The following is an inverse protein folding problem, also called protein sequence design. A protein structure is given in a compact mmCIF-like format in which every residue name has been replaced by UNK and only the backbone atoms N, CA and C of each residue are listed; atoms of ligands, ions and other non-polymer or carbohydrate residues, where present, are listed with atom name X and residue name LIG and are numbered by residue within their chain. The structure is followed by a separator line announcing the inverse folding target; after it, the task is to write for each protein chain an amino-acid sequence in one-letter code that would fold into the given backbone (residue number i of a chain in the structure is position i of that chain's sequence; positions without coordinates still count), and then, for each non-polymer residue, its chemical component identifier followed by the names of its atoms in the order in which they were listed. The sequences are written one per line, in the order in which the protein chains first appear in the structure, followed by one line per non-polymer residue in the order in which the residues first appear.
data_IF_480906058896
#
_entry.id   IF_480906058896
#
_cell.length_a   1.000
_cell.length_b   1.000
_cell.length_c   1.000
_cell.angle_alpha   90.00
_cell.angle_beta   90.00
_cell.angle_gamma   90.00
#
_symmetry.space_group_name_H-M   'P 1'
#
loop_
_entity.id
_entity.type
_entity.pdbx_description
1 polymer ?
#
# COMPACT_ATOMS: atom_id res chain seq x y z
N UNK A 1 -19.55 -20.23 -3.42
CA UNK A 1 -20.06 -19.74 -2.41
C UNK A 1 -19.93 -18.52 -2.47
N UNK A 2 -19.90 -17.15 -1.83
CA UNK A 2 -19.82 -16.01 -1.76
C UNK A 2 -19.52 -16.29 0.03
N UNK A 3 -18.81 -15.88 0.67
CA UNK A 3 -18.46 -15.52 1.62
C UNK A 3 -18.02 -13.84 1.74
N UNK A 4 -18.95 -12.81 1.84
CA UNK A 4 -18.55 -11.71 2.10
C UNK A 4 -17.97 -11.06 3.58
N UNK A 5 -17.60 -10.37 3.53
CA UNK A 5 -16.54 -9.58 4.54
C UNK A 5 -17.88 -8.49 4.55
N UNK A 6 -18.36 -8.83 6.62
CA UNK A 6 -19.61 -7.75 7.13
C UNK A 6 -18.85 -6.93 7.65
N UNK A 7 -19.36 -5.66 7.60
CA UNK A 7 -18.69 -4.52 8.49
C UNK A 7 -20.05 -3.98 9.34
N UNK A 8 -20.87 -4.58 10.27
CA UNK A 8 -21.56 -4.05 10.81
C UNK A 8 -21.93 -3.13 11.33
N UNK A 9 -22.80 -1.85 10.84
CA UNK A 9 -22.79 -0.63 12.10
C UNK A 9 -23.31 -1.04 13.30
N UNK A 10 -23.91 -0.10 13.87
CA UNK A 10 -23.53 -0.25 15.58
C UNK A 10 -25.16 -0.70 15.37
N UNK A 11 -26.00 -1.12 14.63
CA UNK A 11 -27.38 -1.85 14.56
C UNK A 11 -27.37 -3.09 13.99
N UNK A 12 -26.41 -3.87 13.18
CA UNK A 12 -25.47 -4.95 12.53
C UNK A 12 -25.77 -5.05 11.39
N UNK A 13 -26.02 -3.85 10.71
CA UNK A 13 -26.28 -4.27 9.08
C UNK A 13 -25.07 -4.11 8.03
N UNK A 14 -24.70 -4.86 7.67
CA UNK A 14 -23.34 -4.76 6.81
C UNK A 14 -23.65 -4.11 5.78
N UNK A 15 -22.78 -2.70 5.74
CA UNK A 15 -23.12 -1.80 4.49
C UNK A 15 -21.47 -2.22 4.25
N UNK A 16 -21.37 -2.29 2.48
CA UNK A 16 -20.47 -2.28 1.31
C UNK A 16 -19.97 -0.91 1.52
N UNK A 17 -18.41 -0.80 1.63
CA UNK A 17 -17.78 0.54 1.51
C UNK A 17 -16.46 0.35 0.40
N UNK A 18 -16.83 1.54 -0.72
CA UNK A 18 -16.53 1.73 -1.82
C UNK A 18 -17.63 1.44 -2.87
N UNK A 19 -16.73 2.09 -3.57
CA UNK A 19 -17.62 2.26 -5.72
C UNK A 19 -17.08 0.88 -6.39
N UNK A 20 -18.31 0.07 -6.89
CA UNK A 20 -17.50 -0.88 -7.79
C UNK A 20 -17.33 -0.54 -9.03
N UNK A 21 -16.30 -1.06 -9.17
CA UNK A 21 -15.62 -1.16 -10.85
C UNK A 21 -15.25 -1.79 -11.69
N UNK A 22 -14.69 -1.50 -13.07
CA UNK A 22 -13.89 -2.67 -13.89
C UNK A 22 -13.44 -3.10 -12.93
N UNK A 23 -13.01 -4.44 -13.43
CA UNK A 23 -11.83 -5.57 -12.69
C UNK A 23 -10.35 -5.42 -13.34
N UNK A 24 -9.44 -4.98 -12.94
CA UNK A 24 -8.62 -4.28 -12.52
C UNK A 24 -6.87 -5.55 -12.45
N UNK A 25 -7.41 -6.26 -11.20
CA UNK A 25 -6.95 -6.94 -10.45
C UNK A 25 -6.66 -8.47 -11.14
N UNK A 26 -5.85 -9.32 -10.81
CA UNK A 26 -6.06 -11.02 -10.86
C UNK A 26 -6.55 -11.37 -9.86
N UNK A 27 -7.32 -12.07 -10.35
CA UNK A 27 -8.47 -13.24 -9.78
C UNK A 27 -8.11 -15.09 -9.88
N UNK A 28 -6.94 -15.31 -10.85
CA UNK A 28 -6.82 -16.52 -10.87
C UNK A 28 -5.41 -16.54 -11.02
N UNK A 29 -4.63 -17.64 -10.77
CA UNK A 29 -3.22 -17.76 -10.38
C UNK A 29 -2.67 -17.88 -12.37
N UNK A 30 -3.25 -17.92 -13.35
CA UNK A 30 -2.89 -17.67 -14.82
C UNK A 30 -2.98 -15.84 -14.94
N UNK A 31 -4.19 -15.27 -14.65
CA UNK A 31 -3.87 -13.72 -14.40
C UNK A 31 -2.83 -13.04 -14.02
N UNK A 32 -2.80 -14.09 -12.74
CA UNK A 32 -1.23 -13.53 -11.57
C UNK A 32 -0.06 -13.71 -12.23
N UNK A 33 0.22 -14.63 -13.46
CA UNK A 33 1.55 -15.04 -14.10
C UNK A 33 2.08 -14.00 -15.25
N UNK A 34 0.43 -14.08 -15.60
CA UNK A 34 0.55 -12.84 -17.06
C UNK A 34 0.69 -11.37 -16.68
N UNK A 35 -0.32 -10.89 -14.68
CA UNK A 35 0.59 -9.34 -14.42
C UNK A 35 1.87 -9.45 -14.18
N UNK A 36 2.47 -10.74 -14.03
CA UNK A 36 3.87 -10.60 -13.20
C UNK A 36 4.74 -10.47 -14.57
N UNK A 37 5.01 -11.31 -15.58
CA UNK A 37 5.12 -11.13 -17.06
C UNK A 37 5.40 -9.55 -17.77
N UNK A 38 4.10 -9.00 -17.39
CA UNK A 38 3.22 -8.06 -18.51
C UNK A 38 4.41 -6.93 -17.07
N UNK A 39 4.28 -6.97 -16.00
CA UNK A 39 5.27 -6.16 -15.07
C UNK A 39 6.89 -6.28 -15.48
N UNK A 40 7.29 -7.18 -15.75
CA UNK A 40 8.38 -7.52 -15.51
C UNK A 40 9.17 -6.95 -16.85
N UNK A 41 8.46 -7.51 -18.03
CA UNK A 41 8.28 -6.76 -19.51
C UNK A 41 8.17 -5.22 -19.76
N UNK A 42 6.97 -4.22 -19.11
CA UNK A 42 6.81 -3.51 -19.54
C UNK A 42 7.32 -2.49 -18.59
N UNK A 43 7.10 -2.95 -17.35
CA UNK A 43 7.18 -1.84 -16.02
C UNK A 43 8.72 -1.90 -14.94
N UNK A 44 9.04 -3.29 -15.14
CA UNK A 44 9.97 -3.16 -14.10
C UNK A 44 11.37 -2.43 -14.45
N UNK A 45 12.03 -1.97 -16.11
CA UNK A 45 12.86 -1.21 -16.02
C UNK A 45 12.42 0.39 -15.64
N UNK A 46 11.23 0.79 -15.17
CA UNK A 46 11.17 1.93 -14.59
C UNK A 46 10.67 2.12 -13.58
N UNK A 47 10.40 1.17 -12.60
CA UNK A 47 10.29 1.02 -11.39
C UNK A 47 11.05 1.77 -9.63
N UNK A 48 12.28 1.66 -9.89
CA UNK A 48 13.30 2.21 -9.49
C UNK A 48 13.27 3.49 -9.21
N UNK A 49 13.60 4.46 -10.55
CA UNK A 49 13.78 5.46 -11.01
C UNK A 49 12.10 6.61 -10.56
N UNK A 50 11.05 5.77 -10.27
CA UNK A 50 9.89 6.06 -10.17
C UNK A 50 9.19 5.38 -9.23
N UNK A 51 9.94 4.96 -8.11
CA UNK A 51 9.26 4.17 -6.96
C UNK A 51 8.68 5.04 -6.10
N UNK A 52 8.68 6.39 -5.82
CA UNK A 52 8.38 7.25 -4.98
C UNK A 52 7.39 8.50 -5.57
N UNK A 53 7.35 8.12 -6.91
CA UNK A 53 6.64 9.02 -7.68
C UNK A 53 5.51 8.83 -7.85
N UNK A 54 4.26 10.18 -7.56
CA UNK A 54 2.91 10.23 -7.44
C UNK A 54 2.70 10.99 -8.89
N UNK A 55 1.97 10.98 -10.07
CA UNK A 55 1.16 11.57 -11.02
C UNK A 55 0.02 11.40 -10.76
N UNK A 56 -0.82 12.74 -11.03
CA UNK A 56 -2.43 12.90 -10.82
C UNK A 56 -3.13 11.93 -11.88
N UNK A 57 -2.40 12.13 -13.01
CA UNK A 57 -3.01 11.44 -14.50
C UNK A 57 -2.75 9.97 -14.15
N UNK A 58 -1.59 9.20 -13.57
CA UNK A 58 -1.21 8.01 -13.42
C UNK A 58 -1.75 7.42 -12.44
N UNK A 59 -2.53 6.64 -11.90
CA UNK A 59 -2.97 5.72 -10.67
C UNK A 59 -2.00 4.63 -10.67
N UNK A 60 -1.03 4.08 -11.67
CA UNK A 60 -0.19 2.50 -11.61
C UNK A 60 1.02 3.17 -11.10
N UNK A 61 1.37 4.06 -12.05
CA UNK A 61 2.43 4.44 -12.50
C UNK A 61 3.76 3.29 -12.61
N UNK A 62 4.86 3.28 -12.34
CA UNK A 62 5.55 1.91 -12.56
C UNK A 62 5.35 0.81 -11.93
N UNK A 63 3.98 0.75 -10.80
CA UNK A 63 3.99 -0.51 -10.07
C UNK A 63 3.60 -1.59 -10.20
N UNK A 64 3.91 -2.58 -9.64
CA UNK A 64 3.62 -4.21 -10.30
C UNK A 64 1.91 -4.35 -10.16
N UNK A 65 1.31 -4.04 -9.31
CA UNK A 65 -0.12 -4.26 -8.77
C UNK A 65 -0.63 -5.77 -8.33
N UNK A 66 0.70 -6.28 -8.05
CA UNK A 66 0.76 -7.82 -7.82
C UNK A 66 0.69 -8.11 -6.45
N UNK A 67 0.59 -7.09 -5.52
CA UNK A 67 0.10 -7.20 -4.36
C UNK A 67 -0.73 -8.06 -3.71
N UNK A 68 -2.14 -8.01 -4.09
CA UNK A 68 -3.31 -8.81 -4.19
C UNK A 68 -3.21 -10.01 -4.52
N UNK A 69 -2.56 -10.70 -5.71
CA UNK A 69 -2.31 -11.92 -5.83
C UNK A 69 -1.33 -12.46 -5.25
N UNK A 70 -0.31 -12.17 -5.09
CA UNK A 70 0.80 -12.14 -3.84
C UNK A 70 0.54 -12.75 -1.82
N UNK A 71 -0.80 -11.86 -1.87
CA UNK A 71 -1.53 -11.92 -0.64
C UNK A 71 -2.35 -13.07 -0.51
N UNK A 72 -3.11 -13.25 -1.81
CA UNK A 72 -3.72 -14.31 -1.58
C UNK A 72 -3.33 -15.82 -1.98
N UNK A 73 -2.06 -15.88 -2.35
CA UNK A 73 -1.29 -17.11 -2.92
C UNK A 73 -1.58 -17.60 -4.37
N UNK A 74 -2.06 -16.59 -5.10
CA UNK A 74 -2.09 -17.05 -6.60
C UNK A 74 -0.94 -16.80 -7.25
N UNK A 75 -0.09 -15.91 -6.40
CA UNK A 75 1.60 -15.97 -6.49
C UNK A 75 2.40 -15.93 -5.95
N UNK A 76 3.43 -16.79 -5.87
CA UNK A 76 4.46 -17.36 -5.16
C UNK A 76 5.52 -16.39 -4.88
N UNK A 77 5.72 -15.68 -3.64
CA UNK A 77 6.95 -14.97 -3.65
C UNK A 77 8.20 -15.10 -4.32
N UNK A 78 8.70 -16.35 -4.43
CA UNK A 78 9.80 -16.85 -4.96
C UNK A 78 9.99 -16.29 -6.50
N UNK A 79 8.63 -16.51 -7.07
CA UNK A 79 8.55 -15.96 -8.55
C UNK A 79 8.69 -14.66 -8.74
N UNK A 80 8.88 -13.68 -8.29
CA UNK A 80 9.51 -12.72 -8.32
C UNK A 80 11.17 -12.32 -8.66
N UNK A 81 11.89 -13.68 -8.68
CA UNK A 81 13.31 -13.78 -9.15
C UNK A 81 13.10 -13.85 -10.71
N UNK A 82 12.14 -13.72 -11.02
CA UNK A 82 12.17 -13.37 -12.63
C UNK A 82 12.35 -11.71 -13.11
N UNK A 83 12.55 -10.88 -11.98
CA UNK A 83 12.89 -9.46 -11.86
C UNK A 83 14.66 -9.79 -11.77
N UNK A 84 15.23 -10.77 -11.54
CA UNK A 84 16.60 -10.94 -11.49
C UNK A 84 17.31 -11.39 -12.80
N UNK A 85 16.19 -12.31 -13.55
CA UNK A 85 16.29 -12.47 -14.77
C UNK A 85 16.34 -11.58 -15.69
N UNK A 86 15.47 -10.98 -15.67
CA UNK A 86 15.40 -9.36 -16.70
C UNK A 86 16.58 -8.67 -16.65
N UNK A 87 16.92 -8.30 -14.95
CA UNK A 87 18.40 -7.27 -14.92
C UNK A 87 19.73 -8.37 -15.51
N UNK A 88 19.52 -10.00 -15.52
CA UNK A 88 20.81 -10.62 -15.97
C UNK A 88 20.95 -10.30 -17.74
N UNK A 89 19.69 -10.39 -18.10
CA UNK A 89 19.50 -10.08 -19.64
C UNK A 89 19.65 -8.78 -20.29
N UNK A 90 19.37 -7.71 -19.23
CA UNK A 90 19.98 -6.47 -19.68
C UNK A 90 18.53 -5.66 -19.88
N UNK A 91 17.55 -5.91 -19.25
CA UNK A 91 16.04 -5.47 -19.60
C UNK A 91 15.67 -4.23 -18.48
N UNK A 92 16.26 -4.32 -17.52
CA UNK A 92 16.06 -3.62 -16.01
C UNK A 92 17.52 -3.32 -15.77
N UNK A 93 17.68 -2.43 -15.07
CA UNK A 93 18.93 -1.39 -14.28
C UNK A 93 18.73 -2.28 -13.27
N UNK A 94 19.65 -2.40 -12.33
CA UNK A 94 19.66 -3.72 -11.21
C UNK A 94 18.85 -2.59 -10.05
N UNK A 95 19.19 -0.96 -10.06
CA UNK A 95 18.39 -0.13 -9.08
C UNK A 95 16.78 -0.45 -8.86
N UNK A 96 15.94 -0.98 -10.18
CA UNK A 96 14.94 -1.04 -9.98
C UNK A 96 14.47 -2.72 -9.95
N UNK A 97 15.32 -4.12 -10.40
CA UNK A 97 15.24 -5.16 -10.36
C UNK A 97 15.37 -5.29 -8.56
N UNK A 98 16.36 -4.67 -7.90
CA UNK A 98 16.75 -4.82 -6.87
C UNK A 98 15.95 -4.70 -5.88
N UNK A 99 15.60 -3.35 -6.70
CA UNK A 99 14.03 -2.17 -5.85
C UNK A 99 13.13 -3.44 -5.65
N UNK A 100 12.50 -3.63 -6.72
CA UNK A 100 11.62 -4.80 -6.70
C UNK A 100 11.47 -5.63 -5.75
N UNK A 101 12.60 -6.91 -6.17
CA UNK A 101 13.30 -8.06 -4.90
C UNK A 101 12.73 -7.39 -3.49
N UNK A 102 13.49 -6.57 -3.24
CA UNK A 102 13.82 -6.05 -1.58
C UNK A 102 11.95 -5.54 -1.04
N UNK A 103 11.25 -5.10 -2.19
CA UNK A 103 9.57 -4.98 -1.56
C UNK A 103 8.76 -6.21 -1.39
N UNK A 104 9.21 -7.19 -1.98
CA UNK A 104 8.78 -8.17 -1.57
C UNK A 104 9.47 -9.52 -0.83
N UNK A 105 10.94 -9.55 -0.96
CA UNK A 105 11.22 -10.78 -0.41
C UNK A 105 12.44 -9.69 1.43
N UNK A 106 12.22 -8.63 0.75
CA UNK A 106 12.80 -8.08 1.82
C UNK A 106 11.49 -7.70 3.20
N UNK A 107 10.79 -6.27 2.73
CA UNK A 107 10.27 -5.74 3.69
C UNK A 107 8.43 -6.63 3.45
N UNK A 108 8.28 -7.45 2.71
CA UNK A 108 7.34 -8.16 2.61
C UNK A 108 7.13 -9.21 3.82
N UNK A 109 8.21 -9.97 3.61
CA UNK A 109 8.69 -11.18 4.63
C UNK A 109 8.96 -10.80 6.14
N UNK A 110 9.63 -9.59 6.15
CA UNK A 110 10.25 -8.93 7.46
C UNK A 110 8.85 -8.84 8.48
N UNK A 111 7.72 -8.20 7.62
CA UNK A 111 6.25 -7.59 8.30
C UNK A 111 5.85 -8.75 8.46
N UNK A 112 5.76 -10.02 7.57
CA UNK A 112 5.11 -11.27 7.90
C UNK A 112 5.45 -11.75 9.19
N UNK A 113 7.15 -11.91 9.19
CA UNK A 113 7.73 -12.45 10.26
C UNK A 113 7.52 -11.72 11.93
N UNK A 114 7.72 -10.63 11.16
CA UNK A 114 6.95 -9.66 12.94
C UNK A 114 5.60 -9.86 13.18
N UNK A 115 4.70 -9.96 12.54
CA UNK A 115 3.52 -9.92 12.81
C UNK A 115 2.65 -11.27 13.32
N UNK A 116 3.55 -12.53 13.10
CA UNK A 116 3.90 -13.81 13.51
C UNK A 116 4.53 -13.78 14.97
N UNK A 117 5.49 -13.17 15.05
CA UNK A 117 6.08 -13.18 16.09
C UNK A 117 5.74 -12.04 17.51
N UNK A 118 4.68 -10.80 16.63
CA UNK A 118 4.22 -10.31 17.57
C UNK A 118 2.64 -10.18 17.66
N UNK A 119 1.97 -11.40 17.14
CA UNK A 119 0.75 -12.01 17.24
C UNK A 119 0.65 -12.71 18.76
N UNK A 120 1.69 -13.02 19.77
CA UNK A 120 1.46 -13.12 21.12
C UNK A 120 1.50 -12.07 22.16
N UNK A 121 1.45 -10.56 21.22
CA UNK A 121 1.86 -8.90 22.47
C UNK A 121 0.83 -8.23 21.08
N UNK A 122 -0.45 -7.58 22.14
CA UNK A 122 -1.75 -7.21 21.81
C UNK A 122 -1.22 -5.67 20.83
N UNK A 123 -2.02 -6.04 19.91
CA UNK A 123 -2.14 -4.59 18.58
C UNK A 123 -2.68 -2.75 19.47
N UNK A 124 -2.15 -3.27 20.24
CA UNK A 124 -2.58 -1.42 21.51
C UNK A 124 -1.51 -0.60 20.70
N UNK A 125 -2.31 0.25 19.55
CA UNK A 125 -1.10 1.41 19.12
C UNK A 125 -1.20 2.54 20.39
N UNK A 126 -0.04 2.87 20.89
CA UNK A 126 0.13 4.25 21.60
C UNK A 126 -0.16 5.33 21.35
N UNK A 127 -0.82 5.88 20.01
CA UNK A 127 -0.51 7.04 19.62
C UNK A 127 -2.18 7.41 19.51
N UNK A 128 -2.84 8.29 19.41
CA UNK A 128 -4.16 8.56 18.80
C UNK A 128 -4.04 8.94 17.56
N UNK A 129 -5.11 8.18 17.00
CA UNK A 129 -4.99 8.05 15.38
C UNK A 129 -6.68 8.80 15.23
N UNK A 130 -6.42 10.02 14.42
CA UNK A 130 -7.87 10.86 14.06
C UNK A 130 -8.79 9.85 13.51
N UNK A 131 -9.80 10.50 13.63
CA UNK A 131 -10.95 9.44 13.52
C UNK A 131 -11.41 9.38 11.83
N UNK A 132 -11.90 8.12 11.70
CA UNK A 132 -12.19 7.85 9.88
C UNK A 132 -12.91 8.85 9.35
N UNK A 133 -13.78 9.67 9.60
CA UNK A 133 -14.65 10.76 9.01
C UNK A 133 -13.67 11.57 8.56
N UNK A 134 -12.28 11.75 9.07
CA UNK A 134 -11.23 13.05 8.37
C UNK A 134 -10.33 12.22 7.03
N UNK A 135 -10.77 10.96 6.72
CA UNK A 135 -10.26 10.46 5.68
C UNK A 135 -10.52 9.49 4.21
N UNK A 136 -12.30 9.70 4.88
CA UNK A 136 -13.14 9.58 3.75
C UNK A 136 -14.20 10.37 3.26
N UNK A 137 -13.75 10.57 2.21
CA UNK A 137 -15.53 11.18 1.29
C UNK A 137 -15.45 12.85 1.17
N UNK A 138 -14.87 13.54 2.65
CA UNK A 138 -14.78 14.99 2.65
C UNK A 138 -14.29 15.58 1.39
N UNK A 139 -14.75 16.44 0.51
CA UNK A 139 -13.91 17.51 -0.86
C UNK A 139 -13.27 18.63 0.52
N UNK A 140 -11.30 17.58 0.30
CA UNK A 140 -10.77 18.61 1.18
C UNK A 140 -10.17 19.38 -0.06
N UNK A 141 -9.63 20.71 0.01
CA UNK A 141 -9.31 21.56 -0.90
C UNK A 141 -7.37 21.17 -1.03
N UNK A 142 -6.95 20.41 -0.31
CA UNK A 142 -5.69 19.81 -0.08
C UNK A 142 -5.50 18.86 -1.25
N UNK A 143 -4.90 19.29 -2.71
CA UNK A 143 -4.47 18.76 -3.76
C UNK A 143 -3.41 18.46 -3.50
N UNK A 144 -2.54 17.92 -2.64
CA UNK A 144 -1.12 17.39 -1.57
C UNK A 144 -0.34 18.86 -1.48
N UNK A 145 -0.97 19.54 -0.06
CA UNK A 145 -0.29 19.82 0.89
C UNK A 145 -0.77 21.12 1.62
N UNK A 146 -2.02 20.18 2.58
CA UNK A 146 -1.81 21.52 3.41
C UNK A 146 -2.24 20.26 5.00
N UNK A 147 -1.95 20.70 6.22
CA UNK A 147 -1.81 20.42 7.53
C UNK A 147 -3.60 20.64 7.50
N UNK A 148 -4.43 19.56 7.88
CA UNK A 148 -5.78 19.40 8.32
C UNK A 148 -5.88 20.44 9.23
N UNK A 149 -6.95 21.08 9.07
CA UNK A 149 -7.36 22.20 9.93
C UNK A 149 -7.68 21.24 10.97
N UNK A 150 -7.29 22.51 12.41
CA UNK A 150 -7.77 21.80 13.37
C UNK A 150 -8.82 21.17 14.02
N UNK A 151 -8.99 20.25 13.81
CA UNK A 151 -10.37 19.11 14.00
C UNK A 151 -11.04 19.42 15.58
N UNK A 152 -12.60 20.34 15.63
CA UNK A 152 -12.71 20.28 16.95
C UNK A 152 -13.11 20.07 17.72
N UNK A 153 -12.86 18.47 17.61
CA UNK A 153 -13.07 17.15 18.29
C UNK A 153 -11.88 16.87 19.21
N UNK A 154 -10.89 17.27 19.28
CA UNK A 154 -9.56 16.24 19.91
C UNK A 154 -10.15 17.07 21.29
N UNK A 155 -10.27 15.93 21.66
CA UNK A 155 -10.50 15.85 23.75
C UNK A 155 -9.40 16.60 24.22
N UNK A 156 -9.83 17.33 25.58
CA UNK A 156 -8.10 18.15 26.01
C UNK A 156 -7.14 17.56 26.52
N UNK A 157 -6.84 15.87 25.87
CA UNK A 157 -5.81 15.65 26.61
C UNK A 157 -4.79 15.30 25.58
N UNK A 158 -4.71 15.17 24.46
CA UNK A 158 -4.09 15.50 22.94
C UNK A 158 -2.82 16.46 23.66
N UNK A 159 -1.72 15.72 24.15
CA UNK A 159 -0.16 16.61 24.28
C UNK A 159 0.32 17.64 23.44
N UNK A 160 0.04 18.67 23.93
CA UNK A 160 1.11 19.65 22.91
C UNK A 160 2.45 18.72 23.09
N UNK A 161 2.64 19.21 20.86
CA UNK A 161 4.02 18.52 21.18
C UNK A 161 4.80 19.47 21.33
N UNK A 162 6.02 19.37 21.60
CA UNK A 162 7.16 20.68 22.11
C UNK A 162 7.75 21.06 21.06
N UNK A 163 7.08 22.21 21.03
CA UNK A 163 7.41 23.76 19.98
C UNK A 163 9.40 23.50 19.94
N UNK A 164 9.78 23.02 18.54
CA UNK A 164 10.83 23.63 17.94
C UNK A 164 10.62 24.99 17.50
N UNK A 165 11.83 25.49 18.13
CA UNK A 165 12.05 27.13 18.28
C UNK A 165 12.90 27.55 17.32
N UNK A 166 11.72 28.29 16.77
CA UNK A 166 12.24 28.90 15.24
C UNK A 166 13.41 29.79 15.40
N UNK A 167 14.60 29.54 14.71
CA UNK A 167 15.69 30.13 14.87
C UNK A 167 15.71 31.68 13.74
N UNK A 168 15.10 33.08 13.69
CA UNK A 168 15.34 33.60 12.73
C UNK A 168 17.00 33.99 12.20
N UNK A 169 16.84 34.42 10.74
CA UNK A 169 18.12 34.71 10.30
C UNK A 169 19.00 36.01 10.38
#
# INVERSE_FOLDING_TARGET
MRRRWLFTDQHGHAHLRGTDGPRRLAATREEALLALDHFITHRLAAFGPYEDAMLAGDWTMAHSLLSPALNLGLLHPSEVAAAEGAYRRGDAQIVSAEGFVRQVLGWREYVWGICWWRARTTLTATRCTPPPHCRAGSPTSTRTRSRPPACPTCSPGCGTAPGYTTFPG
#
